data_IF_745266041081
#
_entry.id   IF_745266041081
#
_cell.length_a   1.000
_cell.length_b   1.000
_cell.length_c   1.000
_cell.angle_alpha   90.00
_cell.angle_beta   90.00
_cell.angle_gamma   90.00
#
_symmetry.space_group_name_H-M   'P 1'
#
loop_
_entity.id
_entity.type
_entity.pdbx_description
1 polymer ?
#
# COMPACT_ATOMS: atom_id res chain seq x y z
N UNK A 1 18.00 6.03 -19.06
CA UNK A 1 16.18 5.91 -18.45
C UNK A 1 16.75 5.66 -17.44
N UNK A 2 16.51 5.85 -15.85
CA UNK A 2 16.79 5.40 -14.38
C UNK A 2 15.71 5.19 -14.01
N UNK A 3 15.91 3.43 -13.51
CA UNK A 3 15.17 2.71 -13.30
C UNK A 3 14.19 3.65 -11.58
N UNK A 4 13.48 4.25 -12.24
CA UNK A 4 12.65 4.74 -11.02
C UNK A 4 12.62 3.53 -9.82
N UNK A 5 12.63 3.57 -8.37
CA UNK A 5 12.94 2.66 -7.85
C UNK A 5 11.13 2.05 -7.88
N UNK A 6 11.16 0.72 -7.74
CA UNK A 6 9.48 0.17 -8.04
C UNK A 6 9.13 0.31 -6.41
N UNK A 7 9.21 0.20 -5.27
CA UNK A 7 9.02 1.03 -3.97
C UNK A 7 8.10 2.12 -4.16
N UNK A 8 8.61 3.29 -4.65
CA UNK A 8 8.30 4.78 -4.89
C UNK A 8 6.40 5.31 -5.88
N UNK A 9 6.66 4.04 -6.99
CA UNK A 9 5.78 4.22 -8.00
C UNK A 9 4.35 3.48 -7.24
N UNK A 10 4.78 2.73 -5.90
CA UNK A 10 3.70 1.98 -5.67
C UNK A 10 3.21 2.87 -4.18
N UNK A 11 3.74 3.94 -3.67
CA UNK A 11 3.49 4.77 -2.89
C UNK A 11 2.35 6.01 -3.36
N UNK A 12 3.19 6.26 -4.59
CA UNK A 12 2.15 7.45 -5.53
C UNK A 12 0.82 6.61 -6.21
N UNK A 13 0.94 5.60 -6.78
CA UNK A 13 -0.10 4.69 -6.99
C UNK A 13 -1.29 4.23 -6.18
N UNK A 14 -0.65 4.19 -4.43
CA UNK A 14 -1.60 4.28 -3.82
C UNK A 14 -2.66 5.07 -2.98
N UNK A 15 -2.22 6.39 -3.45
CA UNK A 15 -2.46 7.93 -2.65
C UNK A 15 -3.55 8.23 -4.11
N UNK A 16 -2.81 7.88 -5.48
CA UNK A 16 -3.92 8.55 -6.55
C UNK A 16 -4.84 7.72 -6.69
N UNK A 17 -4.59 6.09 -6.44
CA UNK A 17 -5.81 5.29 -6.86
C UNK A 17 -6.88 4.59 -5.37
N UNK A 18 -6.58 5.20 -4.38
CA UNK A 18 -7.36 4.62 -3.31
C UNK A 18 -8.63 5.54 -3.28
N UNK A 19 -9.61 4.47 -2.66
CA UNK A 19 -10.96 4.63 -3.09
C UNK A 19 -11.32 5.71 -2.84
N UNK A 20 -11.28 6.13 -1.27
CA UNK A 20 -11.61 7.38 -0.67
C UNK A 20 -10.92 8.93 -1.26
N UNK A 21 -10.14 9.08 -2.39
CA UNK A 21 -9.49 10.45 -3.05
C UNK A 21 -10.23 10.07 -4.61
N UNK A 22 -11.13 9.47 -5.17
CA UNK A 22 -11.45 9.38 -6.29
C UNK A 22 -12.49 9.84 -6.43
N UNK A 23 -13.43 10.53 -7.01
CA UNK A 23 -14.39 11.45 -7.30
C UNK A 23 -15.53 10.39 -7.87
N UNK A 24 -16.53 10.29 -7.27
CA UNK A 24 -17.78 9.29 -7.36
C UNK A 24 -17.87 7.96 -7.28
N UNK A 25 -16.74 7.44 -6.35
CA UNK A 25 -16.64 6.00 -6.01
C UNK A 25 -17.71 6.21 -5.02
N UNK A 26 -18.22 7.04 -4.08
CA UNK A 26 -18.50 7.26 -3.12
C UNK A 26 -17.66 6.21 -1.66
N UNK A 27 -18.39 5.25 -0.78
CA UNK A 27 -17.66 4.63 -0.12
C UNK A 27 -17.53 3.48 -0.60
N UNK A 28 -17.70 2.97 -2.07
CA UNK A 28 -16.86 1.81 -2.11
C UNK A 28 -15.46 1.48 -2.08
N UNK A 29 -14.93 0.53 -1.54
CA UNK A 29 -13.88 -0.42 -1.75
C UNK A 29 -13.65 -1.32 -2.70
N UNK A 30 -13.74 -1.22 -3.33
CA UNK A 30 -13.72 -1.69 -4.59
C UNK A 30 -12.77 -3.20 -4.40
N UNK A 31 -13.45 -3.82 -3.48
CA UNK A 31 -13.20 -5.64 -3.60
C UNK A 31 -13.95 -6.64 -3.53
N UNK A 32 -15.21 -6.10 -4.11
CA UNK A 32 -15.93 -6.91 -4.49
C UNK A 32 -15.58 -7.89 -5.42
N UNK A 33 -15.06 -7.73 -6.63
CA UNK A 33 -14.17 -8.85 -7.44
C UNK A 33 -13.60 -9.24 -6.45
N UNK A 34 -12.08 -9.11 -5.56
CA UNK A 34 -11.51 -10.42 -5.20
C UNK A 34 -12.60 -11.12 -3.78
N UNK A 35 -13.40 -10.48 -3.35
CA UNK A 35 -14.52 -11.34 -2.37
C UNK A 35 -15.39 -12.02 -3.48
N UNK A 36 -15.45 -11.77 -4.40
CA UNK A 36 -16.26 -13.03 -5.59
C UNK A 36 -15.07 -14.09 -5.84
N UNK A 37 -13.61 -13.62 -6.27
CA UNK A 37 -12.96 -14.77 -6.56
C UNK A 37 -12.38 -15.80 -5.10
N UNK A 38 -12.57 -15.16 -4.22
CA UNK A 38 -11.95 -15.43 -2.95
C UNK A 38 -13.34 -16.27 -2.49
N UNK A 39 -14.43 -16.18 -2.87
CA UNK A 39 -15.84 -17.21 -2.15
C UNK A 39 -15.45 -18.45 -3.00
N UNK A 40 -15.09 -18.21 -4.20
CA UNK A 40 -14.79 -19.66 -5.33
C UNK A 40 -13.95 -20.96 -4.98
N UNK A 41 -12.81 -20.43 -4.17
CA UNK A 41 -12.00 -21.10 -3.58
C UNK A 41 -12.81 -22.10 -2.50
N UNK A 42 -14.20 -21.73 -2.49
CA UNK A 42 -14.93 -23.25 -1.47
C UNK A 42 -14.76 -23.94 -2.50
N UNK A 43 -15.45 -24.00 -3.38
CA UNK A 43 -15.23 -24.79 -4.84
C UNK A 43 -14.13 -26.17 -5.12
N UNK A 44 -12.77 -25.29 -3.68
CA UNK A 44 -11.75 -26.13 -4.83
C UNK A 44 -11.36 -27.48 -4.25
N UNK A 45 -12.08 -28.21 -3.40
CA UNK A 45 -11.79 -29.18 -2.30
C UNK A 45 -13.05 -30.14 -3.53
N UNK A 46 -13.86 -29.58 -4.24
CA UNK A 46 -14.48 -30.13 -4.90
C UNK A 46 -14.54 -30.55 -6.42
N UNK A 47 -13.38 -29.56 -6.98
CA UNK A 47 -13.16 -29.43 -8.03
C UNK A 47 -11.85 -30.16 -8.04
N UNK A 48 -10.76 -30.00 -7.33
CA UNK A 48 -8.98 -30.97 -7.41
C UNK A 48 -8.97 -31.84 -8.38
N UNK A 49 -9.84 -33.27 -8.10
CA UNK A 49 -10.33 -34.52 -8.60
C UNK A 49 -11.33 -34.78 -9.32
N UNK A 50 -12.02 -33.73 -9.82
CA UNK A 50 -12.84 -33.98 -10.71
C UNK A 50 -12.23 -33.94 -12.30
N UNK A 51 -13.63 -34.59 -12.80
CA UNK A 51 -13.68 -34.14 -14.46
C UNK A 51 -13.87 -33.05 -14.78
N UNK A 52 -13.33 -33.17 -16.16
CA UNK A 52 -13.67 -31.38 -16.14
C UNK A 52 -14.83 -31.42 -16.64
N UNK A 53 -15.80 -32.22 -16.72
CA UNK A 53 -17.34 -31.92 -16.96
C UNK A 53 -17.56 -31.71 -15.28
N UNK A 54 -17.26 -32.16 -14.36
CA UNK A 54 -18.03 -31.69 -12.76
C UNK A 54 -17.17 -30.45 -12.49
N UNK A 55 -16.00 -30.24 -12.67
CA UNK A 55 -15.25 -28.76 -12.45
C UNK A 55 -15.73 -27.88 -12.62
N UNK A 56 -16.45 -27.94 -14.47
CA UNK A 56 -17.41 -26.96 -14.73
C UNK A 56 -18.82 -26.73 -14.11
N UNK A 57 -19.08 -28.01 -13.91
CA UNK A 57 -20.97 -28.07 -12.74
C UNK A 57 -20.64 -27.07 -11.48
N UNK A 58 -19.84 -27.99 -10.95
CA UNK A 58 -19.15 -27.41 -9.69
C UNK A 58 -18.94 -25.46 -9.82
N UNK A 59 -18.40 -25.34 -10.62
CA UNK A 59 -18.05 -23.82 -10.30
C UNK A 59 -19.41 -23.12 -11.06
N UNK A 60 -20.52 -23.61 -11.84
CA UNK A 60 -21.56 -23.30 -12.57
C UNK A 60 -22.62 -23.07 -11.31
N UNK A 61 -22.57 -24.06 -11.06
CA UNK A 61 -23.65 -24.06 -9.58
C UNK A 61 -23.09 -23.24 -8.49
N UNK A 62 -21.93 -22.68 -8.26
CA UNK A 62 -21.30 -21.61 -7.22
C UNK A 62 -21.93 -20.03 -7.61
N UNK A 63 -21.47 -20.38 -9.12
CA UNK A 63 -21.91 -19.09 -9.45
C UNK A 63 -23.43 -18.61 -9.36
N UNK A 64 -24.56 -19.99 -9.86
CA UNK A 64 -25.72 -19.69 -9.55
C UNK A 64 -26.20 -19.48 -8.33
N UNK A 65 -25.82 -20.48 -7.24
CA UNK A 65 -26.00 -19.91 -5.86
C UNK A 65 -25.54 -18.42 -5.14
N UNK A 66 -24.26 -18.04 -5.97
CA UNK A 66 -24.04 -17.13 -5.38
C UNK A 66 -24.96 -15.59 -5.89
N UNK A 67 -25.22 -15.93 -7.27
CA UNK A 67 -26.49 -15.07 -7.66
C UNK A 67 -27.30 -15.22 -6.91
N UNK A 68 -27.94 -16.04 -6.89
CA UNK A 68 -29.05 -16.00 -5.62
C UNK A 68 -28.70 -15.00 -4.90
N UNK A 69 -28.50 -15.71 -3.49
CA UNK A 69 -27.89 -15.49 -2.43
C UNK A 69 -27.36 -13.05 -2.11
N UNK A 70 -27.03 -13.38 -3.76
CA UNK A 70 -26.86 -11.62 -3.73
C UNK A 70 -27.74 -10.94 -3.90
N UNK A 71 -28.86 -11.76 -4.97
CA UNK A 71 -30.18 -11.07 -4.92
C UNK A 71 -30.90 -10.48 -3.77
N UNK A 72 -30.84 -11.97 -3.27
CA UNK A 72 -31.73 -11.82 -1.88
C UNK A 72 -30.96 -10.85 -0.72
N UNK A 73 -30.09 -10.67 -0.72
CA UNK A 73 -29.27 -10.08 -0.16
C UNK A 73 -29.12 -8.14 -0.60
N UNK A 74 -29.44 -7.69 -1.55
CA UNK A 74 -29.43 -6.67 -2.33
C UNK A 74 -29.75 -5.21 -1.40
N UNK A 75 -31.21 -5.60 -1.02
CA UNK A 75 -31.88 -4.93 0.07
C UNK A 75 -31.27 -4.59 1.37
N UNK A 76 -31.19 -5.79 1.66
CA UNK A 76 -30.00 -5.33 3.01
C UNK A 76 -28.77 -4.39 3.46
N UNK A 77 -27.88 -5.15 1.57
CA UNK A 77 -26.83 -4.22 1.68
C UNK A 77 -27.01 -2.58 1.21
N UNK A 78 -27.82 -2.32 0.99
CA UNK A 78 -28.75 -0.99 0.94
C UNK A 78 -29.26 -0.20 1.81
N UNK A 79 -29.39 -0.94 2.66
CA UNK A 79 -30.00 -0.53 3.39
C UNK A 79 -28.52 -0.26 4.75
N UNK A 80 -27.98 -0.70 5.05
CA UNK A 80 -26.69 -1.22 5.62
C UNK A 80 -25.95 0.36 4.97
N UNK A 81 -25.56 0.38 3.64
CA UNK A 81 -24.83 1.27 3.15
C UNK A 81 -25.61 2.59 3.67
N UNK A 82 -26.58 2.60 3.07
CA UNK A 82 -27.57 3.98 3.50
C UNK A 82 -27.20 4.44 5.00
N UNK A 83 -26.91 3.35 6.04
CA UNK A 83 -27.43 3.88 7.53
C UNK A 83 -26.15 4.26 7.82
N UNK A 84 -25.22 3.13 7.36
CA UNK A 84 -23.18 3.46 7.00
C UNK A 84 -23.37 5.01 6.79
N UNK A 85 -23.95 5.39 5.60
CA UNK A 85 -23.30 7.03 5.24
C UNK A 85 -24.07 8.14 5.89
N UNK A 86 -25.03 8.04 6.65
CA UNK A 86 -26.05 8.78 7.54
C UNK A 86 -24.95 9.12 9.20
N UNK A 87 -25.05 7.58 9.38
CA UNK A 87 -23.50 7.85 10.55
C UNK A 87 -22.45 8.71 10.31
N UNK A 88 -21.71 8.28 9.44
CA UNK A 88 -20.59 8.67 8.97
C UNK A 88 -20.64 10.37 8.71
N UNK A 89 -22.05 11.01 8.26
CA UNK A 89 -22.22 12.44 8.42
C UNK A 89 -22.53 12.53 9.44
N UNK A 90 -23.92 12.31 10.24
CA UNK A 90 -24.02 12.99 11.89
C UNK A 90 -22.76 12.64 12.31
N UNK A 91 -22.08 11.83 12.17
CA UNK A 91 -20.35 11.92 13.34
C UNK A 91 -19.22 12.60 13.28
N UNK A 92 -18.97 12.77 11.70
CA UNK A 92 -17.79 13.34 10.96
C UNK A 92 -17.93 15.29 11.19
N UNK A 93 -19.22 15.67 10.35
CA UNK A 93 -19.23 17.12 10.35
C UNK A 93 -19.13 18.03 12.02
N UNK A 94 -19.78 17.45 12.89
CA UNK A 94 -19.34 18.11 14.32
C UNK A 94 -17.85 17.90 14.77
N UNK A 95 -17.42 17.31 14.31
CA UNK A 95 -15.56 17.16 14.86
C UNK A 95 -14.97 17.66 13.57
N UNK A 96 -15.79 17.71 12.67
CA UNK A 96 -14.79 18.59 11.31
C UNK A 96 -15.00 20.09 11.71
N UNK A 97 -16.22 20.77 12.03
CA UNK A 97 -16.65 22.01 12.17
C UNK A 97 -16.17 22.41 13.17
N UNK A 98 -15.69 21.46 14.66
CA UNK A 98 -14.91 22.21 16.00
C UNK A 98 -13.24 22.62 15.75
N UNK A 99 -12.74 21.30 14.71
CA UNK A 99 -12.04 21.54 14.20
C UNK A 99 -11.23 22.32 13.60
N UNK A 100 -12.24 22.78 12.13
CA UNK A 100 -11.88 23.96 11.15
C UNK A 100 -12.22 25.22 12.04
N UNK A 101 -12.80 25.25 13.33
CA UNK A 101 -13.06 26.54 14.33
C UNK A 101 -11.78 26.25 14.73
N UNK A 102 -11.37 25.52 15.46
CA UNK A 102 -10.34 25.96 16.49
C UNK A 102 -8.42 26.13 15.72
N UNK A 103 -8.50 25.80 14.41
CA UNK A 103 -6.98 25.84 13.58
C UNK A 103 -7.69 26.84 12.49
N UNK A 104 -9.08 27.47 12.41
CA UNK A 104 -8.92 28.48 11.28
C UNK A 104 -8.57 27.66 9.88
N UNK A 105 -9.41 26.27 9.72
CA UNK A 105 -9.44 25.52 8.14
C UNK A 105 -10.65 25.95 7.67
N UNK A 106 -10.66 25.69 6.21
CA UNK A 106 -11.37 25.44 5.10
C UNK A 106 -11.47 24.30 4.63
N UNK A 107 -12.61 24.03 4.11
CA UNK A 107 -13.11 22.33 3.48
C UNK A 107 -11.74 22.64 1.68
N UNK A 108 -11.08 23.80 1.30
CA UNK A 108 -10.26 24.07 0.40
C UNK A 108 -8.67 23.72 0.91
N UNK A 109 -8.29 23.50 2.15
CA UNK A 109 -7.36 23.41 3.13
C UNK A 109 -7.14 21.85 3.11
N UNK A 110 -7.96 21.27 3.56
CA UNK A 110 -8.01 19.52 3.22
C UNK A 110 -7.74 18.94 1.98
N UNK A 111 -8.23 19.49 0.68
CA UNK A 111 -7.99 19.19 -0.77
C UNK A 111 -6.57 19.86 -0.84
N UNK A 112 -5.96 20.76 -0.61
CA UNK A 112 -4.70 21.32 -0.83
C UNK A 112 -3.56 20.64 -0.56
N UNK A 113 -3.99 20.03 0.87
CA UNK A 113 -3.03 19.21 1.84
C UNK A 113 -2.55 17.93 0.84
N UNK A 114 -3.74 17.16 0.28
CA UNK A 114 -3.65 15.83 -0.81
C UNK A 114 -2.68 16.14 -2.12
N UNK A 115 -3.69 17.40 -2.29
CA UNK A 115 -2.20 18.38 -3.49
C UNK A 115 -1.02 18.14 -3.41
N UNK A 116 -0.61 18.80 -2.10
CA UNK A 116 0.37 18.83 -1.24
C UNK A 116 1.60 17.90 -1.33
N UNK A 117 0.74 16.52 -0.79
CA UNK A 117 1.20 15.53 -0.42
C UNK A 117 1.59 14.68 -1.79
N UNK A 118 0.57 14.55 -2.89
CA UNK A 118 0.76 14.57 -4.08
C UNK A 118 1.94 15.11 -4.85
N UNK A 119 2.71 16.26 -5.12
CA UNK A 119 3.10 16.71 -5.63
C UNK A 119 4.64 16.61 -4.65
N UNK A 120 4.30 16.28 -3.52
CA UNK A 120 5.64 15.98 -2.78
C UNK A 120 6.23 14.53 -3.01
N UNK A 121 4.92 13.73 -3.33
CA UNK A 121 5.34 11.83 -4.17
C UNK A 121 5.92 12.48 -5.15
N UNK A 122 5.64 12.89 -5.75
CA UNK A 122 6.04 12.99 -7.27
C UNK A 122 7.60 13.54 -7.39
N UNK A 123 7.70 14.77 -6.71
CA UNK A 123 9.21 15.23 -6.53
C UNK A 123 9.97 14.53 -6.22
N UNK A 124 9.49 13.48 -4.86
CA UNK A 124 10.71 12.79 -4.40
C UNK A 124 10.69 11.39 -5.26
N UNK A 125 10.50 11.25 -6.74
CA UNK A 125 10.77 10.62 -7.58
C UNK A 125 11.82 11.18 -8.63
N UNK A 126 11.92 12.16 -8.83
CA UNK A 126 12.78 12.98 -9.12
C UNK A 126 14.06 13.50 -8.94
N UNK A 127 15.26 12.82 -9.16
CA UNK A 127 16.18 12.85 -8.25
C UNK A 127 16.89 14.48 -9.29
N UNK A 128 17.54 15.08 -8.59
CA UNK A 128 18.38 16.29 -9.54
C UNK A 128 18.95 16.05 -10.51
N UNK A 129 19.16 15.90 -11.85
CA UNK A 129 19.71 15.71 -12.82
C UNK A 129 21.43 15.89 -12.85
N UNK A 130 21.12 17.25 -12.28
CA UNK A 130 22.51 18.03 -11.89
C UNK A 130 23.84 17.64 -11.05
N UNK A 131 23.53 16.72 -10.30
CA UNK A 131 24.26 15.67 -9.06
C UNK A 131 24.70 14.82 -9.40
N UNK A 132 23.79 14.41 -10.30
CA UNK A 132 24.05 12.55 -10.50
C UNK A 132 25.83 12.53 -11.24
N UNK A 133 25.96 13.58 -12.27
CA UNK A 133 27.46 13.64 -13.13
C UNK A 133 28.23 13.76 -12.00
N UNK A 134 28.33 15.13 -11.01
CA UNK A 134 28.98 15.98 -10.63
C UNK A 134 29.59 14.30 -9.55
N UNK A 135 28.78 13.63 -9.00
CA UNK A 135 29.02 12.57 -7.73
C UNK A 135 29.75 11.49 -8.35
N UNK A 136 29.27 10.87 -9.81
CA UNK A 136 29.93 10.11 -10.80
C UNK A 136 31.26 10.86 -10.86
N UNK A 137 31.58 11.54 -11.20
CA UNK A 137 33.08 12.47 -11.42
C UNK A 137 33.73 12.06 -10.06
N UNK A 138 33.06 13.04 -8.72
CA UNK A 138 34.48 12.54 -7.75
C UNK A 138 34.07 10.96 -7.54
N UNK A 139 33.48 10.10 -7.53
CA UNK A 139 33.81 8.74 -7.62
C UNK A 139 34.61 8.04 -7.82
N UNK A 140 35.05 8.69 -9.30
CA UNK A 140 36.15 8.45 -10.38
C UNK A 140 37.48 8.68 -10.14
N UNK A 141 37.37 9.94 -9.45
CA UNK A 141 38.86 10.81 -9.11
C UNK A 141 39.21 10.31 -7.62
N UNK A 142 38.28 9.69 -6.35
CA UNK A 142 38.58 8.94 -5.46
C UNK A 142 39.04 7.29 -5.82
N UNK A 143 38.56 6.87 -6.94
CA UNK A 143 38.95 5.40 -7.41
C UNK A 143 40.22 5.52 -8.03
N UNK A 144 40.69 6.94 -8.70
CA UNK A 144 41.64 7.20 -9.28
C UNK A 144 43.20 7.26 -8.07
N UNK A 145 42.61 8.37 -7.39
CA UNK A 145 43.33 8.55 -5.97
C UNK A 145 43.94 7.26 -5.18
N UNK A 146 42.88 6.46 -5.03
CA UNK A 146 43.06 4.82 -4.25
C UNK A 146 44.13 3.76 -4.67
N UNK A 147 43.87 4.02 -6.62
CA UNK A 147 45.26 3.29 -7.61
C UNK A 147 46.28 3.63 -7.64
N UNK A 148 46.28 5.22 -7.42
CA UNK A 148 48.04 6.04 -7.05
C UNK A 148 48.28 5.53 -6.26
N UNK A 149 47.64 6.15 -5.56
CA UNK A 149 48.06 5.45 -3.52
C UNK A 149 48.46 3.81 -3.53
N UNK A 150 47.72 3.47 -4.26
CA UNK A 150 48.21 1.75 -4.31
C UNK A 150 49.26 1.34 -5.12
N UNK A 151 49.75 2.09 -6.28
CA UNK A 151 50.41 1.59 -7.24
C UNK A 151 51.50 2.51 -6.24
N UNK A 152 51.85 3.58 -5.68
CA UNK A 152 52.88 4.17 -5.06
C UNK A 152 52.99 3.78 -4.04
N UNK A 153 52.47 3.02 -3.60
CA UNK A 153 52.73 2.04 -1.53
C UNK A 153 53.87 0.92 -2.19
N UNK A 154 53.37 0.67 -3.30
CA UNK A 154 54.32 -0.76 -4.12
C UNK A 154 55.74 -0.60 -4.58
N UNK A 155 55.44 0.92 -5.45
CA UNK A 155 56.85 1.40 -5.79
C UNK A 155 57.90 2.16 -4.91
N UNK A 156 57.04 2.17 -3.53
CA UNK A 156 57.96 2.73 -2.40
C UNK A 156 58.88 1.93 -1.28
N UNK A 157 58.28 0.19 -1.63
CA UNK A 157 59.06 -0.74 -1.54
C UNK A 157 60.66 -0.85 -2.04
N UNK A 158 61.33 -0.76 -1.21
CA UNK A 158 62.61 -0.75 -1.50
C UNK A 158 62.91 -1.65 -2.83
N UNK A 159 63.24 -0.91 -3.70
CA UNK A 159 64.06 -2.27 -4.94
C UNK A 159 64.96 -3.29 -4.61
N UNK A 160 64.40 -4.90 -4.82
CA UNK A 160 64.72 -5.74 -4.90
C UNK A 160 66.41 -5.50 -4.57
N UNK A 161 66.39 -5.76 -2.89
CA UNK A 161 67.86 -5.84 -2.79
C UNK A 161 68.52 -6.93 -2.81
N UNK A 162 69.03 -8.12 -3.51
CA UNK A 162 69.33 -9.36 -3.58
C UNK A 162 70.61 -9.47 -2.82
N UNK A 163 70.88 -9.97 -1.74
CA UNK A 163 71.89 -10.80 -1.03
C UNK A 163 72.81 -11.37 -1.64
N UNK A 164 73.94 -11.91 -1.30
CA UNK A 164 74.91 -12.49 -1.41
C UNK A 164 74.50 -14.03 -1.51
N UNK A 165 73.34 -13.99 -0.34
CA UNK A 165 73.04 -15.49 -0.13
C UNK A 165 71.69 -15.85 -1.11
N UNK A 166 71.00 -14.76 -1.78
CA UNK A 166 70.33 -15.39 -2.85
C UNK A 166 70.21 -15.81 -4.07
N UNK A 167 72.05 -15.98 -4.36
CA UNK A 167 72.70 -16.04 -5.52
C UNK A 167 73.59 -17.55 -5.19
N UNK A 168 72.91 -18.84 -6.02
CA UNK A 168 73.91 -20.19 -5.78
C UNK A 168 74.87 -19.85 -7.07
N UNK A 169 76.14 -20.97 -6.30
CA UNK A 169 77.67 -21.05 -7.39
C UNK A 169 77.63 -21.61 -8.48
N UNK A 170 76.05 -21.75 -9.10
CA UNK A 170 76.08 -22.46 -10.14
C UNK A 170 75.04 -22.26 -11.31
N UNK A 171 73.22 -21.49 -10.60
CA UNK A 171 72.41 -21.10 -11.43
C UNK A 171 72.29 -19.84 -11.39
N UNK A 172 72.50 -18.77 -10.70
CA UNK A 172 72.38 -17.46 -10.61
C UNK A 172 71.17 -17.42 -9.10
N UNK A 173 70.34 -16.39 -9.15
CA UNK A 173 69.43 -16.33 -8.00
C UNK A 173 68.40 -17.81 -7.55
N UNK A 174 68.71 -18.21 -6.76
CA UNK A 174 68.09 -19.07 -5.46
C UNK A 174 66.34 -18.92 -6.22
N UNK A 175 65.60 -20.39 -6.03
CA UNK A 175 64.21 -20.67 -6.62
C UNK A 175 63.26 -19.92 -6.13
N UNK A 176 63.30 -19.71 -4.45
CA UNK A 176 62.90 -18.64 -3.19
C UNK A 176 62.57 -17.28 -3.87
N UNK A 177 64.10 -16.39 -4.00
CA UNK A 177 64.16 -15.35 -4.69
C UNK A 177 63.39 -14.68 -6.07
N UNK A 178 63.86 -15.95 -7.21
CA UNK A 178 63.15 -16.07 -8.01
C UNK A 178 61.63 -15.76 -8.45
N UNK A 179 61.12 -16.41 -6.98
CA UNK A 179 59.61 -16.95 -6.94
C UNK A 179 59.59 -15.34 -6.67
N UNK A 180 59.75 -15.14 -5.32
CA UNK A 180 59.56 -13.55 -4.41
C UNK A 180 59.44 -12.19 -5.82
N UNK A 181 60.85 -12.32 -6.53
CA UNK A 181 61.05 -11.56 -7.67
C UNK A 181 59.84 -11.16 -8.75
N UNK A 182 59.45 -12.39 -9.30
CA UNK A 182 58.01 -12.99 -9.98
C UNK A 182 56.74 -12.33 -9.74
N UNK A 183 56.38 -12.62 -8.38
CA UNK A 183 55.20 -12.21 -7.67
C UNK A 183 55.31 -10.92 -7.25
N UNK A 184 56.37 -10.04 -6.87
CA UNK A 184 56.08 -8.97 -6.64
C UNK A 184 56.33 -7.87 -8.53
N UNK A 185 56.78 -8.37 -9.51
CA UNK A 185 56.64 -7.54 -10.98
C UNK A 185 55.20 -8.08 -11.60
N UNK A 186 54.84 -9.16 -10.94
CA UNK A 186 53.30 -9.60 -11.25
C UNK A 186 52.29 -8.13 -10.32
N UNK A 187 52.31 -7.97 -9.23
CA UNK A 187 51.72 -7.61 -8.41
C UNK A 187 52.01 -6.13 -8.72
N UNK A 188 52.94 -5.41 -9.21
CA UNK A 188 53.93 -4.19 -9.94
C UNK A 188 52.77 -4.37 -11.19
N UNK A 189 52.54 -4.82 -12.39
CA UNK A 189 52.57 -4.98 -13.39
C UNK A 189 50.90 -5.06 -13.24
N UNK A 190 50.50 -5.62 -12.10
CA UNK A 190 49.09 -5.75 -12.01
C UNK A 190 48.13 -4.68 -11.88
N UNK A 191 48.62 -3.89 -10.37
CA UNK A 191 48.53 -2.88 -9.97
C UNK A 191 48.71 -0.92 -10.77
N UNK A 192 49.88 -1.20 -11.41
CA UNK A 192 50.28 -0.18 -12.92
C UNK A 192 48.80 -0.70 -13.76
N UNK A 193 48.53 -1.34 -14.31
CA UNK A 193 47.21 -1.80 -15.35
C UNK A 193 46.05 -0.68 -14.53
N UNK A 194 45.94 -1.21 -13.58
CA UNK A 194 44.46 -1.05 -12.47
C UNK A 194 44.48 0.89 -12.43
N UNK A 195 45.83 1.11 -12.08
CA UNK A 195 46.20 2.91 -12.34
C UNK A 195 45.51 3.34 -13.77
N UNK A 196 46.48 2.64 -14.93
CA UNK A 196 46.14 3.40 -16.35
C UNK A 196 44.71 2.94 -16.34
N UNK A 197 44.22 1.69 -16.51
CA UNK A 197 42.46 1.68 -16.68
C UNK A 197 41.47 2.90 -16.04
N UNK A 198 41.79 3.21 -14.93
CA UNK A 198 41.33 4.02 -14.10
C UNK A 198 41.46 5.52 -14.39
N UNK A 199 42.64 6.16 -15.03
CA UNK A 199 43.32 7.38 -15.46
C UNK A 199 42.61 7.37 -16.86
N UNK A 200 42.13 6.36 -17.36
CA UNK A 200 41.46 6.51 -18.92
C UNK A 200 39.75 6.32 -18.86
N UNK A 201 39.42 6.05 -17.75
CA UNK A 201 37.94 6.14 -17.53
C UNK A 201 37.79 7.40 -16.74
N UNK A 202 38.76 8.23 -16.31
CA UNK A 202 38.38 9.74 -15.63
C UNK A 202 38.52 10.40 -16.92
N UNK A 203 39.73 10.56 -17.64
CA UNK A 203 39.74 11.02 -18.88
C UNK A 203 38.76 11.05 -20.26
N UNK A 204 38.29 9.85 -20.11
CA UNK A 204 37.02 9.84 -21.16
C UNK A 204 35.66 10.10 -20.45
N UNK A 205 35.50 9.97 -19.24
CA UNK A 205 34.42 10.87 -18.04
C UNK A 205 34.61 12.39 -18.44
N UNK A 206 35.58 13.02 -18.36
CA UNK A 206 36.24 14.09 -18.52
C UNK A 206 35.62 14.49 -20.08
N UNK A 207 36.02 13.73 -20.90
CA UNK A 207 36.08 13.87 -22.37
C UNK A 207 34.50 14.54 -22.64
N UNK A 208 33.46 13.16 -21.89
CA UNK A 208 32.11 13.49 -22.76
C UNK A 208 31.15 14.03 -21.55
N UNK A 209 31.65 14.69 -20.92
CA UNK A 209 31.07 15.75 -19.71
C UNK A 209 31.72 17.32 -19.73
N UNK A 210 32.74 17.48 -20.84
CA UNK A 210 33.02 18.85 -20.85
C UNK A 210 33.91 19.46 -20.16
N UNK A 211 34.46 18.36 -19.07
CA UNK A 211 34.99 18.97 -18.16
C UNK A 211 36.51 19.16 -18.57
N UNK A 212 37.15 20.85 -18.33
CA UNK A 212 37.94 21.17 -19.00
C UNK A 212 39.48 21.25 -17.99
N UNK A 213 39.16 21.39 -16.81
CA UNK A 213 40.61 21.19 -15.30
C UNK A 213 40.01 19.89 -14.78
N UNK A 214 40.67 19.35 -14.33
CA UNK A 214 40.22 17.90 -13.57
C UNK A 214 40.34 18.41 -12.01
N UNK A 215 39.35 18.32 -11.14
CA UNK A 215 39.10 18.53 -10.23
C UNK A 215 39.77 18.16 -8.99
N UNK A 216 40.65 19.34 -8.36
CA UNK A 216 41.55 18.76 -7.18
C UNK A 216 40.61 18.68 -5.78
N UNK A 217 41.69 18.41 -5.01
CA UNK A 217 40.72 18.05 -3.58
C UNK A 217 39.94 19.63 -2.96
N UNK A 218 40.60 20.73 -3.74
CA UNK A 218 40.49 22.02 -2.96
C UNK A 218 39.30 22.58 -4.23
N UNK A 219 39.01 22.33 -5.03
CA UNK A 219 38.06 22.73 -6.19
C UNK A 219 37.21 23.14 -5.10
N UNK A 220 36.47 24.16 -5.84
CA UNK A 220 34.96 24.47 -5.14
C UNK A 220 34.06 23.06 -5.42
N UNK A 221 33.89 22.73 -6.80
CA UNK A 221 33.03 21.56 -7.20
C UNK A 221 32.78 20.64 -6.68
N UNK A 222 34.45 19.95 -6.32
CA UNK A 222 35.10 18.83 -5.61
C UNK A 222 34.31 18.66 -4.16
N UNK A 223 34.68 20.04 -3.66
CA UNK A 223 33.96 19.72 -1.77
C UNK A 223 32.75 20.00 -1.91
N UNK A 224 31.72 20.82 -2.94
CA UNK A 224 30.39 20.75 -2.85
C UNK A 224 29.93 19.15 -3.15
N UNK A 225 30.49 18.34 -4.45
CA UNK A 225 29.69 17.13 -4.64
C UNK A 225 30.29 16.23 -3.39
N UNK A 226 31.68 16.61 -2.87
CA UNK A 226 31.58 15.34 -2.05
C UNK A 226 30.21 15.82 -0.26
N UNK A 227 30.80 17.49 -0.39
CA UNK A 227 29.64 17.58 0.69
C UNK A 227 27.67 17.24 0.08
N UNK A 228 27.75 17.10 -0.98
CA UNK A 228 26.40 16.19 -1.21
C UNK A 228 26.41 15.56 -1.70
N UNK A 229 27.54 14.25 -1.98
CA UNK A 229 27.64 12.93 -1.49
C UNK A 229 27.41 11.86 0.01
N UNK A 230 27.91 12.82 0.64
CA UNK A 230 27.90 12.08 2.14
C UNK A 230 26.30 12.34 2.36
N UNK A 231 26.01 13.84 2.33
CA UNK A 231 24.50 14.07 2.66
C UNK A 231 23.37 13.04 2.12
N UNK A 232 23.56 13.01 0.83
CA UNK A 232 22.75 11.94 -0.38
C UNK A 232 22.93 10.70 0.59
N UNK A 233 24.28 10.18 0.88
CA UNK A 233 24.29 8.68 1.78
C UNK A 233 23.42 9.05 3.11
N UNK A 234 23.66 9.57 3.44
CA UNK A 234 22.49 9.93 4.79
C UNK A 234 21.55 9.85 4.50
N UNK A 235 21.14 10.94 3.49
CA UNK A 235 18.95 11.07 3.47
C UNK A 235 19.06 9.22 2.86
N UNK A 236 19.52 8.77 2.04
CA UNK A 236 19.28 7.06 1.62
C UNK A 236 19.59 6.19 2.84
N UNK A 237 20.29 6.53 3.79
CA UNK A 237 20.15 5.77 4.60
C UNK A 237 19.02 5.53 6.14
N UNK A 238 18.43 7.14 5.87
CA UNK A 238 17.12 7.45 6.40
C UNK A 238 15.82 6.91 5.79
N UNK A 239 16.18 6.99 4.48
CA UNK A 239 14.95 6.02 3.38
C UNK A 239 14.99 5.01 3.63
N UNK A 240 16.24 4.28 3.25
CA UNK A 240 16.15 2.66 3.95
C UNK A 240 15.39 2.35 5.11
N UNK A 241 15.85 2.76 6.02
CA UNK A 241 15.79 2.84 7.58
C UNK A 241 13.85 2.93 7.57
N UNK A 242 13.86 3.95 7.26
CA UNK A 242 12.29 4.45 7.26
C UNK A 242 11.14 3.21 7.05
N UNK A 243 11.72 2.91 5.37
CA UNK A 243 11.07 2.41 4.88
C UNK A 243 10.65 0.37 5.49
N UNK A 244 11.68 0.15 5.86
CA UNK A 244 12.02 -1.55 6.39
C UNK A 244 11.03 -0.97 8.10
N UNK A 245 10.87 -0.06 8.63
CA UNK A 245 10.42 -0.08 9.76
C UNK A 245 8.67 0.47 9.58
N UNK A 246 8.16 0.99 8.24
CA UNK A 246 6.76 0.86 7.66
C UNK A 246 6.64 -0.22 7.60
N UNK A 247 7.31 -0.94 6.75
CA UNK A 247 6.87 -2.47 6.42
C UNK A 247 6.91 -3.53 7.39
N UNK A 248 7.68 -3.25 8.91
CA UNK A 248 7.61 -3.90 9.80
C UNK A 248 5.83 -3.80 10.80
N UNK A 249 5.52 -2.37 11.03
CA UNK A 249 4.07 -1.75 11.05
C UNK A 249 3.40 -2.57 10.51
N UNK A 250 3.23 -2.64 8.98
CA UNK A 250 1.96 -3.39 8.35
C UNK A 250 2.23 -4.75 8.43
N UNK A 251 3.41 -5.00 8.91
CA UNK A 251 3.53 -6.98 9.07
C UNK A 251 2.80 -7.27 11.12
N UNK A 252 3.08 -6.30 11.39
CA UNK A 252 2.83 -6.31 13.05
C UNK A 252 1.41 -6.66 12.79
N UNK A 253 0.81 -5.57 12.03
CA UNK A 253 -0.91 -5.45 12.06
C UNK A 253 -1.39 -6.44 11.43
N UNK A 254 -1.02 -7.29 10.40
CA UNK A 254 -1.17 -8.32 9.60
C UNK A 254 -0.97 -9.69 10.63
N UNK A 255 0.08 -9.73 11.95
CA UNK A 255 -0.25 -10.70 12.70
C UNK A 255 -1.20 -11.03 13.35
N UNK A 256 -1.90 -9.30 13.70
CA UNK A 256 -3.10 -9.64 14.91
C UNK A 256 -4.32 -9.49 14.35
N UNK A 257 -4.34 -10.04 12.67
CA UNK A 257 -5.31 -10.39 11.97
C UNK A 257 -6.00 -11.85 12.64
N UNK A 258 -6.87 -11.72 13.29
CA UNK A 258 -7.66 -12.97 13.36
C UNK A 258 -8.28 -13.62 12.08
N UNK A 259 -8.12 -15.12 11.90
CA UNK A 259 -8.36 -16.02 11.11
C UNK A 259 -7.15 -16.33 10.68
N UNK A 260 -6.04 -15.72 10.47
CA UNK A 260 -5.18 -16.68 9.96
C UNK A 260 -4.30 -17.53 10.26
N UNK A 261 -4.95 -18.47 9.84
CA UNK A 261 -4.19 -20.08 9.42
C UNK A 261 -2.54 -20.35 10.38
N UNK A 262 -2.25 -21.26 11.03
CA UNK A 262 -1.07 -21.59 11.56
C UNK A 262 0.10 -21.50 10.59
N UNK A 263 0.08 -21.85 9.43
CA UNK A 263 1.15 -21.61 8.65
C UNK A 263 1.60 -20.33 8.22
N UNK A 264 0.45 -19.54 7.66
CA UNK A 264 0.72 -17.91 7.60
C UNK A 264 1.26 -17.33 8.54
N UNK A 265 1.20 -17.54 10.02
CA UNK A 265 1.17 -16.95 11.23
C UNK A 265 2.46 -17.11 11.29
N UNK A 266 3.48 -18.41 11.18
CA UNK A 266 4.76 -18.88 11.29
C UNK A 266 5.51 -18.25 10.06
N UNK A 267 5.00 -17.80 9.04
CA UNK A 267 5.62 -17.38 7.61
C UNK A 267 5.90 -15.46 8.41
N UNK A 268 4.66 -15.07 9.16
CA UNK A 268 4.43 -14.08 9.47
C UNK A 268 5.50 -13.31 10.30
N UNK A 269 5.72 -14.18 11.69
CA UNK A 269 6.55 -14.55 12.26
C UNK A 269 7.68 -14.73 11.95
N UNK A 270 8.47 -15.52 11.15
CA UNK A 270 9.53 -15.65 10.36
C UNK A 270 9.81 -14.07 9.89
N UNK A 271 8.91 -13.74 9.33
CA UNK A 271 9.17 -12.48 8.28
C UNK A 271 9.63 -11.03 8.76
N UNK A 272 8.93 -11.26 10.16
CA UNK A 272 8.96 -10.01 11.02
C UNK A 272 10.69 -10.21 12.23
N UNK A 273 10.60 -11.18 12.34
CA UNK A 273 12.29 -11.27 12.69
C UNK A 273 13.41 -11.00 11.84
N UNK A 274 12.64 -11.63 10.55
CA UNK A 274 14.21 -10.97 9.50
C UNK A 274 13.94 -9.58 9.38
N UNK A 275 12.79 -8.81 9.23
CA UNK A 275 13.16 -7.62 9.25
C UNK A 275 13.71 -6.83 10.21
N UNK A 276 13.30 -7.64 11.72
CA UNK A 276 14.17 -6.77 12.37
C UNK A 276 15.50 -6.64 12.39
N UNK A 277 15.70 -7.89 12.32
CA UNK A 277 17.73 -7.96 11.84
C UNK A 277 18.05 -6.73 11.10
N UNK A 278 17.27 -6.97 9.73
CA UNK A 278 17.61 -5.80 8.52
C UNK A 278 17.63 -4.35 8.96
N UNK A 279 16.25 -4.01 10.06
CA UNK A 279 16.23 -2.53 10.95
C UNK A 279 17.73 -2.57 11.78
N UNK A 280 17.99 -3.50 12.41
CA UNK A 280 19.46 -3.29 12.72
C UNK A 280 20.52 -2.75 11.95
N UNK A 281 20.65 -3.48 11.10
CA UNK A 281 21.86 -3.15 10.02
C UNK A 281 21.72 -1.93 9.22
N UNK A 282 20.64 -1.31 9.08
CA UNK A 282 20.29 -0.07 8.89
C UNK A 282 20.29 1.04 9.64
N UNK A 283 19.63 0.57 10.86
CA UNK A 283 19.99 1.32 12.12
C UNK A 283 21.70 1.84 12.59
N UNK A 284 22.19 0.90 12.35
CA UNK A 284 24.02 0.66 12.29
C UNK A 284 24.56 1.77 11.25
N UNK A 285 23.48 1.62 10.12
CA UNK A 285 24.41 2.44 8.92
C UNK A 285 24.15 3.84 9.38
N UNK A 286 22.66 4.29 9.42
CA UNK A 286 22.61 5.79 10.09
C UNK A 286 23.10 5.86 11.18
N UNK A 287 23.54 5.36 12.47
CA UNK A 287 24.17 6.06 13.79
C UNK A 287 25.49 5.90 13.44
N UNK A 288 25.87 5.48 11.71
CA UNK A 288 27.48 5.83 11.43
C UNK A 288 27.41 6.78 10.79
N UNK A 289 26.44 7.45 10.10
CA UNK A 289 26.53 9.06 9.27
C UNK A 289 26.15 9.99 10.00
N UNK A 290 25.06 9.58 11.12
CA UNK A 290 24.45 11.01 12.06
C UNK A 290 25.60 11.54 12.35
N UNK A 291 26.48 11.45 13.01
CA UNK A 291 26.95 12.34 13.63
C UNK A 291 27.81 12.94 12.34
N UNK A 292 28.19 12.85 11.63
CA UNK A 292 29.06 13.42 10.59
C UNK A 292 28.37 14.43 9.38
N UNK A 293 27.13 14.41 9.61
CA UNK A 293 25.80 15.47 9.06
C UNK A 293 26.50 17.40 9.95
N UNK A 294 25.86 18.19 8.69
CA UNK A 294 25.89 19.47 9.29
C UNK A 294 24.56 19.96 9.39
N UNK A 295 23.92 20.21 10.94
CA UNK A 295 24.90 19.94 12.39
C UNK A 295 24.19 18.29 12.32
N UNK A 296 25.17 18.15 13.37
CA UNK A 296 24.99 16.78 13.68
C UNK A 296 23.59 16.20 13.97
N UNK A 297 23.73 14.85 13.89
CA UNK A 297 22.19 14.16 14.18
C UNK A 297 22.22 13.31 15.56
N UNK A 298 21.15 13.01 16.18
CA UNK A 298 20.60 11.86 17.14
C UNK A 298 21.12 10.72 16.60
N UNK A 299 21.63 10.26 17.51
CA UNK A 299 21.58 8.58 17.31
C UNK A 299 20.54 7.99 18.02
N UNK A 300 20.08 6.91 16.90
CA UNK A 300 18.77 6.17 17.51
C UNK A 300 18.86 5.50 18.26
N UNK A 301 18.11 4.46 19.37
CA UNK A 301 18.18 3.15 19.98
C UNK A 301 17.74 2.55 19.13
N UNK A 302 17.67 0.98 19.30
CA UNK A 302 16.81 -0.10 18.90
C UNK A 302 15.23 0.16 19.25
N UNK A 303 15.48 0.20 20.52
CA UNK A 303 13.93 -0.24 21.08
C UNK A 303 13.10 0.82 21.06
N UNK A 304 13.53 2.31 21.00
CA UNK A 304 12.85 3.48 20.25
C UNK A 304 12.31 2.84 18.83
N UNK A 305 13.58 2.71 17.80
CA UNK A 305 12.98 2.50 16.67
C UNK A 305 11.92 1.36 16.60
N UNK A 306 12.01 0.03 17.17
CA UNK A 306 10.94 -0.45 17.43
C UNK A 306 9.84 -0.58 18.34
N UNK A 307 9.29 0.79 19.13
CA UNK A 307 8.74 0.71 19.79
C UNK A 307 7.58 1.66 18.96
N UNK A 308 8.02 2.43 18.32
CA UNK A 308 7.20 3.11 17.53
C UNK A 308 6.05 2.64 17.32
N UNK A 309 4.61 2.75 17.48
CA UNK A 309 3.34 2.11 17.47
C UNK A 309 2.60 2.71 16.15
N UNK A 310 3.09 3.92 15.98
CA UNK A 310 2.68 5.12 14.38
C UNK A 310 3.37 5.48 13.61
N UNK A 311 3.20 6.00 13.10
CA UNK A 311 4.17 6.19 11.76
C UNK A 311 4.50 7.85 12.12
N UNK A 312 3.34 8.44 13.03
CA UNK A 312 3.52 9.95 13.52
C UNK A 312 4.82 9.99 14.73
N UNK A 313 4.75 8.74 15.09
CA UNK A 313 6.36 8.44 15.59
C UNK A 313 7.58 8.72 15.79
N UNK A 314 7.63 8.30 14.16
CA UNK A 314 8.72 8.15 13.50
C UNK A 314 9.17 9.65 13.30
N UNK A 315 10.21 9.99 14.58
CA UNK A 315 10.61 11.62 14.13
C UNK A 315 11.86 11.86 12.80
N UNK A 316 12.28 10.72 13.07
CA UNK A 316 13.65 10.71 11.79
C UNK A 316 13.07 11.03 10.52
N UNK A 317 11.57 11.48 10.00
CA UNK A 317 11.13 11.81 8.67
C UNK A 317 11.28 13.48 9.09
N UNK A 318 11.46 14.66 9.74
CA UNK A 318 12.17 15.52 10.03
C UNK A 318 13.26 15.61 8.77
N UNK A 319 14.38 14.59 9.06
CA UNK A 319 15.67 14.55 8.20
C UNK A 319 15.49 14.14 6.82
N UNK A 320 14.22 14.02 6.42
CA UNK A 320 14.15 13.58 4.86
C UNK A 320 14.35 14.84 3.97
N UNK A 321 14.11 14.91 2.53
CA UNK A 321 14.84 15.62 2.14
C UNK A 321 14.31 17.32 1.91
N UNK A 322 12.75 16.92 2.46
CA UNK A 322 12.12 18.13 2.57
C UNK A 322 11.42 18.95 3.54
N UNK A 323 11.61 18.15 5.03
CA UNK A 323 10.94 18.52 6.18
C UNK A 323 10.10 18.30 5.92
N UNK A 324 9.58 17.15 6.03
CA UNK A 324 8.16 16.50 5.79
C UNK A 324 7.33 17.09 7.20
N UNK A 325 8.00 16.89 8.05
CA UNK A 325 6.96 17.26 9.15
C UNK A 325 6.84 18.80 9.91
N UNK A 326 7.10 19.48 8.76
CA UNK A 326 6.55 20.41 8.76
C UNK A 326 5.33 20.99 8.12
N UNK A 327 5.26 20.25 6.82
CA UNK A 327 3.89 20.45 6.55
C UNK A 327 2.71 19.92 7.43
N UNK A 328 1.72 20.28 7.17
CA UNK A 328 0.12 20.40 7.94
C UNK A 328 -0.03 19.63 7.51
N UNK A 329 0.09 18.78 6.48
CA UNK A 329 -0.59 17.22 6.13
C UNK A 329 0.34 16.26 6.19
N UNK A 330 0.99 16.03 6.88
CA UNK A 330 2.46 15.34 7.69
C UNK A 330 1.94 15.34 8.92
N UNK A 331 0.80 15.93 9.90
CA UNK A 331 0.64 15.71 10.93
C UNK A 331 -0.10 15.22 11.31
N UNK A 332 -0.38 13.87 12.36
CA UNK A 332 -1.35 12.83 12.68
C UNK A 332 -2.51 13.13 12.49
N UNK A 333 -2.76 14.30 13.82
CA UNK A 333 -4.53 14.81 13.75
C UNK A 333 -4.69 15.25 12.53
N UNK A 334 -3.94 15.97 12.21
CA UNK A 334 -4.50 16.85 10.64
C UNK A 334 -4.58 15.71 9.71
N UNK A 335 -4.27 14.40 9.18
CA UNK A 335 -4.43 13.15 8.57
C UNK A 335 -5.41 12.68 9.37
N UNK A 336 -5.98 12.40 10.36
CA UNK A 336 -7.09 11.99 10.89
C UNK A 336 -8.78 13.00 10.31
N UNK A 337 -8.23 14.37 10.38
CA UNK A 337 -8.95 14.80 9.92
C UNK A 337 -9.28 15.04 8.65
N UNK A 338 -8.30 14.80 7.59
CA UNK A 338 -8.19 14.97 6.39
C UNK A 338 -9.06 13.59 5.83
N UNK A 339 -9.05 12.34 6.84
CA UNK A 339 -9.62 11.06 6.14
C UNK A 339 -10.99 11.41 6.50
N UNK A 340 -11.49 12.04 7.88
CA UNK A 340 -12.81 12.51 8.25
C UNK A 340 -13.28 13.05 7.18
N UNK A 341 -13.07 13.98 6.50
CA UNK A 341 -13.20 15.07 5.54
C UNK A 341 -13.94 14.29 4.55
N UNK A 342 -12.43 13.39 3.84
CA UNK A 342 -12.69 12.78 2.75
C UNK A 342 -14.15 11.94 2.73
N UNK A 343 -14.29 10.86 3.77
CA UNK A 343 -15.19 10.15 4.15
C UNK A 343 -16.73 10.90 4.56
N UNK A 344 -16.37 12.13 4.50
CA UNK A 344 -17.89 13.27 4.94
C UNK A 344 -18.47 13.10 3.56
N UNK A 345 -17.44 13.71 2.48
CA UNK A 345 -17.02 13.96 1.15
C UNK A 345 -17.92 12.62 -0.09
N UNK A 346 -17.26 11.54 0.23
CA UNK A 346 -17.61 10.42 0.07
C UNK A 346 -18.66 9.72 0.21
N UNK A 347 -19.50 10.02 1.78
CA UNK A 347 -20.62 9.77 2.05
C UNK A 347 -22.01 10.19 1.38
N UNK A 348 -21.82 11.51 1.15
CA UNK A 348 -22.67 12.29 0.60
C UNK A 348 -22.83 11.74 -0.71
N UNK A 349 -21.52 11.67 -1.47
CA UNK A 349 -21.53 10.77 -3.24
C UNK A 349 -22.19 9.49 -2.89
N UNK A 350 -22.12 8.85 -2.36
CA UNK A 350 -22.83 7.48 -2.05
C UNK A 350 -24.30 7.48 -1.27
N UNK A 351 -25.12 8.57 -0.85
CA UNK A 351 -26.31 8.65 -0.59
C UNK A 351 -26.91 9.21 -2.04
N UNK A 352 -26.10 9.87 -2.73
CA UNK A 352 -26.65 10.10 -4.36
C UNK A 352 -26.75 8.56 -5.13
N UNK A 353 -25.80 8.05 -5.30
CA UNK A 353 -25.97 6.70 -5.69
C UNK A 353 -26.81 5.74 -5.25
N UNK A 354 -26.76 5.61 -3.95
CA UNK A 354 -28.09 4.55 -3.37
C UNK A 354 -29.04 5.11 -3.41
N UNK A 355 -29.69 6.24 -3.24
CA UNK A 355 -30.85 6.53 -3.72
C UNK A 355 -31.10 6.35 -5.12
N UNK A 356 -30.21 6.21 -6.31
CA UNK A 356 -30.56 5.55 -7.67
C UNK A 356 -30.72 3.96 -7.14
N UNK A 357 -30.28 3.77 -6.63
CA UNK A 357 -29.94 2.08 -6.48
C UNK A 357 -31.10 1.44 -6.03
N UNK A 358 -31.59 2.07 -4.88
CA UNK A 358 -32.76 1.83 -3.65
C UNK A 358 -34.54 2.05 -4.95
N UNK A 359 -34.26 3.14 -5.74
CA UNK A 359 -35.23 3.41 -6.94
C UNK A 359 -35.11 2.02 -8.10
N UNK A 360 -34.09 1.99 -8.42
CA UNK A 360 -34.31 0.61 -9.57
C UNK A 360 -34.30 -0.86 -8.85
N UNK A 361 -34.19 -0.89 -7.33
CA UNK A 361 -34.40 -2.23 -6.88
C UNK A 361 -36.39 -2.08 -6.55
N UNK A 362 -36.40 -1.14 -5.82
CA UNK A 362 -37.88 -1.12 -6.20
C UNK A 362 -38.60 -1.67 -7.66
N UNK A 363 -38.14 -0.91 -8.73
CA UNK A 363 -39.09 -1.11 -9.81
C UNK A 363 -38.93 -1.73 -10.50
N UNK A 364 -37.38 -2.64 -10.14
CA UNK A 364 -37.06 -3.98 -10.88
C UNK A 364 -37.56 -5.44 -9.83
N UNK A 365 -38.01 -4.96 -8.65
CA UNK A 365 -39.22 -6.35 -7.87
C UNK A 365 -40.85 -5.76 -8.48
N UNK A 366 -41.15 -4.72 -8.17
CA UNK A 366 -42.28 -4.66 -8.96
C UNK A 366 -42.74 -5.23 -10.39
N UNK A 367 -41.60 -4.62 -11.37
CA UNK A 367 -41.65 -4.76 -12.45
C UNK A 367 -41.49 -6.56 -12.69
N UNK A 368 -40.45 -7.60 -12.53
CA UNK A 368 -40.37 -8.72 -12.34
C UNK A 368 -42.05 -9.70 -11.67
N UNK A 369 -42.58 -9.18 -10.87
CA UNK A 369 -43.43 -9.81 -10.14
C UNK A 369 -44.97 -9.49 -11.82
N UNK A 370 -44.82 -8.41 -11.90
CA UNK A 370 -45.82 -8.06 -12.91
C UNK A 370 -45.59 -8.73 -14.34
N UNK A 371 -44.46 -9.09 -14.29
CA UNK A 371 -43.69 -10.04 -15.95
C UNK A 371 -44.03 -11.11 -15.58
N UNK A 372 -43.70 -11.66 -14.70
CA UNK A 372 -43.97 -13.21 -14.06
C UNK A 372 -45.38 -13.47 -14.32
N UNK A 373 -46.43 -12.54 -13.51
CA UNK A 373 -47.94 -12.86 -13.51
C UNK A 373 -48.41 -12.84 -14.98
N UNK A 374 -48.47 -11.63 -15.84
CA UNK A 374 -48.56 -11.54 -17.32
C UNK A 374 -48.49 -12.97 -18.03
N UNK A 375 -46.69 -13.42 -17.92
CA UNK A 375 -46.66 -14.76 -18.50
C UNK A 375 -47.52 -16.02 -18.01
N UNK A 376 -47.62 -16.04 -16.65
CA UNK A 376 -48.48 -16.91 -16.26
C UNK A 376 -50.36 -16.82 -16.75
N UNK A 377 -50.39 -15.75 -17.09
CA UNK A 377 -52.17 -15.26 -17.26
C UNK A 377 -52.08 -15.60 -18.58
N UNK A 378 -50.74 -14.82 -19.48
CA UNK A 378 -51.52 -15.27 -20.80
C UNK A 378 -51.01 -16.90 -21.22
N UNK A 379 -50.10 -17.65 -20.65
CA UNK A 379 -50.34 -18.97 -21.05
C UNK A 379 -51.47 -19.76 -20.41
N UNK A 380 -51.97 -19.44 -19.63
CA UNK A 380 -53.01 -19.63 -19.40
C UNK A 380 -54.30 -19.50 -20.04
N UNK A 381 -54.27 -18.12 -20.73
CA UNK A 381 -55.38 -17.92 -21.43
C UNK A 381 -55.42 -18.67 -23.07
N UNK A 382 -53.90 -19.21 -23.14
CA UNK A 382 -53.51 -20.05 -24.42
C UNK A 382 -53.66 -21.55 -23.98
N UNK A 383 -53.16 -22.15 -22.92
CA UNK A 383 -53.10 -23.56 -23.01
C UNK A 383 -53.30 -23.77 -21.39
N UNK A 384 -55.16 -24.06 -20.69
CA UNK A 384 -54.88 -24.25 -19.26
C UNK A 384 -54.40 -25.36 -18.50
N UNK A 385 -53.97 -26.23 -19.17
CA UNK A 385 -53.44 -27.37 -18.81
C UNK A 385 -51.55 -27.22 -19.33
N UNK A 386 -51.27 -26.49 -19.68
CA UNK A 386 -49.72 -26.55 -19.93
C UNK A 386 -49.05 -26.99 -18.37
N UNK A 387 -48.21 -27.92 -18.33
CA UNK A 387 -47.57 -28.11 -17.11
C UNK A 387 -46.37 -27.08 -16.63
N UNK A 388 -46.06 -25.88 -17.58
CA UNK A 388 -45.00 -24.58 -17.67
C UNK A 388 -46.15 -23.91 -16.52
N UNK A 389 -47.32 -23.98 -16.72
CA UNK A 389 -48.23 -22.58 -15.94
C UNK A 389 -47.63 -23.26 -14.49
N UNK A 390 -47.86 -24.66 -14.03
CA UNK A 390 -47.16 -25.01 -12.69
C UNK A 390 -45.60 -24.94 -12.26
N UNK A 391 -45.19 -24.54 -13.06
CA UNK A 391 -43.21 -24.72 -12.83
C UNK A 391 -43.39 -23.50 -12.54
N UNK A 392 -43.82 -22.06 -13.58
CA UNK A 392 -43.90 -21.22 -13.33
C UNK A 392 -44.28 -20.23 -12.05
N UNK A 393 -45.24 -20.77 -11.53
CA UNK A 393 -45.96 -20.48 -10.62
C UNK A 393 -45.02 -21.13 -9.26
N UNK A 394 -45.14 -22.39 -9.29
CA UNK A 394 -43.61 -22.55 -8.22
C UNK A 394 -42.19 -21.51 -8.22
N UNK A 395 -42.13 -21.51 -9.46
CA UNK A 395 -40.81 -20.54 -9.39
C UNK A 395 -41.50 -18.71 -8.86
N UNK A 396 -42.12 -18.36 -8.93
CA UNK A 396 -42.82 -17.06 -8.69
C UNK A 396 -42.96 -17.40 -7.32
N UNK A 397 -43.88 -18.08 -6.70
CA UNK A 397 -43.55 -18.51 -5.06
C UNK A 397 -42.58 -18.69 -4.44
N UNK A 398 -41.36 -18.86 -5.15
CA UNK A 398 -39.80 -18.61 -4.49
C UNK A 398 -39.15 -17.22 -4.44
N UNK A 399 -39.53 -16.58 -5.43
CA UNK A 399 -39.19 -15.38 -6.31
C UNK A 399 -39.26 -14.16 -5.38
N UNK A 400 -41.22 -14.41 -5.32
CA UNK A 400 -41.80 -13.72 -4.43
C UNK A 400 -41.91 -13.32 -3.19
N UNK A 401 -40.96 -14.50 -2.78
CA UNK A 401 -40.70 -14.45 -1.04
C UNK A 401 -39.71 -13.40 -0.77
N UNK A 402 -38.79 -13.30 -1.60
CA UNK A 402 -37.53 -13.00 -1.67
C UNK A 402 -37.99 -11.16 -2.00
N UNK A 403 -38.24 -11.08 -3.06
CA UNK A 403 -39.20 -9.70 -3.69
C UNK A 403 -39.80 -9.02 -2.66
N UNK A 404 -40.76 -9.76 -1.35
CA UNK A 404 -41.40 -9.32 -0.12
C UNK A 404 -40.53 -8.89 0.83
N UNK A 405 -39.19 -9.90 0.81
CA UNK A 405 -38.73 -9.25 1.70
C UNK A 405 -37.46 -8.04 1.55
N UNK A 406 -37.31 -7.72 0.13
CA UNK A 406 -36.96 -6.61 -0.13
C UNK A 406 -38.27 -5.05 -0.43
N UNK A 407 -39.15 -5.24 -0.45
CA UNK A 407 -40.35 -4.75 -0.21
C UNK A 407 -39.66 -3.48 1.23
N UNK A 408 -40.33 -5.24 2.25
CA UNK A 408 -40.53 -5.03 3.51
C UNK A 408 -38.98 -3.99 3.93
N UNK A 409 -37.75 -4.06 3.46
CA UNK A 409 -36.22 -3.63 3.79
C UNK A 409 -35.99 -2.10 3.31
N UNK A 410 -36.49 -1.86 2.15
CA UNK A 410 -36.86 -0.81 1.13
C UNK A 410 -38.08 0.14 1.96
N UNK A 411 -39.17 -0.33 2.80
CA UNK A 411 -40.14 0.07 3.39
C UNK A 411 -39.32 1.11 4.59
N UNK A 412 -38.09 0.54 5.28
CA UNK A 412 -37.40 0.90 6.11
C UNK A 412 -36.82 1.93 5.95
N UNK A 413 -35.52 1.53 4.58
CA UNK A 413 -34.97 2.64 4.13
C UNK A 413 -35.98 3.82 3.98
N UNK A 414 -37.20 3.71 3.75
CA UNK A 414 -37.35 5.19 2.96
C UNK A 414 -38.23 6.18 4.70
N UNK A 415 -37.99 5.06 5.36
CA UNK A 415 -38.49 6.02 6.61
C UNK A 415 -37.36 6.50 7.51
N UNK A 416 -36.13 6.27 7.11
CA UNK A 416 -34.93 6.62 7.90
C UNK A 416 -34.71 8.05 7.71
N UNK A 417 -34.57 8.85 9.10
CA UNK A 417 -34.13 10.03 8.75
C UNK A 417 -33.32 10.62 8.68
N UNK A 418 -33.08 11.87 7.21
CA UNK A 418 -31.64 11.87 6.46
C UNK A 418 -32.17 10.78 5.00
N UNK A 419 -32.96 9.94 4.90
CA UNK A 419 -33.52 9.48 3.71
C UNK A 419 -33.50 10.85 2.72
N UNK A 420 -33.53 10.89 1.68
CA UNK A 420 -33.28 12.03 0.49
C UNK A 420 -33.53 11.46 -0.57
N UNK A 421 -33.93 10.30 -1.46
CA UNK A 421 -34.31 9.57 -2.48
C UNK A 421 -35.59 10.04 -2.69
N UNK A 422 -36.03 9.41 -3.89
CA UNK A 422 -37.80 9.64 -4.36
C UNK A 422 -38.32 8.24 -3.58
N UNK A 423 -39.19 8.82 -3.09
CA UNK A 423 -40.43 7.74 -2.36
C UNK A 423 -41.61 7.35 -3.48
N UNK A 424 -41.70 5.69 -3.28
CA UNK A 424 -42.40 5.46 -4.55
C UNK A 424 -44.14 6.48 -4.78
N UNK A 425 -44.20 6.16 -5.41
CA UNK A 425 -45.97 6.80 -5.82
C UNK A 425 -46.42 6.26 -5.59
N UNK A 426 -47.31 5.45 -4.70
CA UNK A 426 -48.62 4.82 -4.37
C UNK A 426 -48.28 3.54 -3.49
N UNK A 427 -48.33 3.45 -1.99
CA UNK A 427 -48.79 2.45 -1.22
C UNK A 427 -49.84 1.94 -1.95
N UNK A 428 -49.61 0.92 -2.54
CA UNK A 428 -50.45 -0.10 -2.67
C UNK A 428 -50.87 -0.80 -1.49
N UNK A 429 -51.67 -0.73 -0.61
CA UNK A 429 -52.44 -1.10 0.34
C UNK A 429 -52.22 -2.57 -0.02
N UNK A 430 -51.51 -3.73 0.37
CA UNK A 430 -51.49 -5.05 0.45
C UNK A 430 -52.49 -5.38 1.20
N UNK A 431 -53.40 -5.58 1.00
CA UNK A 431 -54.19 -6.72 1.68
C UNK A 431 -53.56 -8.03 2.93
N UNK A 432 -53.28 -7.98 4.37
CA UNK A 432 -52.99 -9.02 5.11
C UNK A 432 -53.16 -10.33 5.03
N UNK A 433 -53.17 -10.44 3.63
CA UNK A 433 -53.65 -12.50 3.05
C UNK A 433 -52.41 -12.74 3.69
N UNK A 434 -52.44 -13.48 5.11
CA UNK A 434 -52.13 -14.98 5.34
C UNK A 434 -50.71 -14.77 5.89
N UNK A 435 -50.24 -13.61 7.13
CA UNK A 435 -49.15 -13.54 8.06
C UNK A 435 -49.36 -15.37 8.97
N UNK A 436 -48.70 -16.13 8.55
CA UNK A 436 -48.14 -17.11 9.38
C UNK A 436 -47.11 -16.29 10.23
N UNK A 437 -47.90 -15.71 11.68
CA UNK A 437 -47.03 -15.86 12.74
C UNK A 437 -45.99 -17.03 13.10
N UNK A 438 -45.01 -17.48 12.74
CA UNK A 438 -44.52 -18.58 13.34
C UNK A 438 -42.91 -18.91 12.74
N UNK A 439 -42.30 -17.87 13.76
CA UNK A 439 -40.28 -17.50 13.11
C UNK A 439 -40.65 -16.34 13.97
N UNK A 440 -40.39 -16.45 15.36
CA UNK A 440 -40.11 -15.54 16.23
C UNK A 440 -38.21 -16.25 17.16
N UNK A 441 -37.71 -16.50 16.17
CA UNK A 441 -36.24 -16.29 16.13
C UNK A 441 -36.03 -15.28 16.48
N UNK A 442 -35.62 -14.51 17.74
CA UNK A 442 -34.77 -13.67 17.78
C UNK A 442 -33.33 -14.26 17.08
N UNK A 443 -33.56 -13.35 16.39
CA UNK A 443 -32.16 -13.88 15.57
C UNK A 443 -30.75 -13.30 17.04
N UNK A 444 -30.42 -14.65 16.90
CA UNK A 444 -29.07 -14.59 18.05
C UNK A 444 -28.46 -13.15 17.06
N UNK A 445 -27.94 -12.23 17.32
CA UNK A 445 -26.97 -11.49 17.14
C UNK A 445 -25.65 -11.92 16.99
N UNK A 446 -25.52 -12.97 15.81
CA UNK A 446 -24.59 -13.68 15.33
C UNK A 446 -23.59 -12.38 14.04
N UNK A 447 -22.88 -10.94 14.71
CA UNK A 447 -21.87 -10.52 14.48
C UNK A 447 -21.13 -11.57 13.18
N UNK A 448 -21.67 -10.64 12.07
CA UNK A 448 -20.26 -11.95 11.17
C UNK A 448 -19.11 -10.99 11.68
N UNK A 449 -18.32 -11.83 11.60
CA UNK A 449 -17.11 -11.10 11.86
C UNK A 449 -16.26 -10.34 10.71
N UNK A 450 -17.22 -10.22 9.85
CA UNK A 450 -16.48 -9.09 8.54
C UNK A 450 -16.74 -7.86 9.48
N UNK A 451 -17.96 -7.34 10.04
CA UNK A 451 -18.24 -5.76 10.38
C UNK A 451 -17.05 -5.89 11.51
N UNK A 452 -16.28 -6.83 12.32
CA UNK A 452 -15.53 -6.48 13.06
C UNK A 452 -14.27 -6.29 12.53
N UNK A 453 -13.82 -6.19 11.59
CA UNK A 453 -12.44 -5.07 10.45
C UNK A 453 -12.98 -3.92 10.71
N UNK A 454 -14.30 -3.27 10.27
CA UNK A 454 -14.33 -1.82 10.03
C UNK A 454 -14.63 -1.29 11.73
N UNK A 455 -14.91 -2.12 12.69
CA UNK A 455 -14.77 -1.52 14.35
C UNK A 455 -13.56 -2.07 14.29
N UNK A 456 -12.48 -3.08 14.08
CA UNK A 456 -11.66 -2.97 14.07
C UNK A 456 -10.17 -1.66 13.69
N UNK A 457 -10.54 -1.00 12.88
CA UNK A 457 -10.07 -0.19 12.54
C UNK A 457 -10.18 1.38 13.89
N UNK A 458 -11.51 1.10 14.00
CA UNK A 458 -12.02 2.29 15.34
C UNK A 458 -11.60 1.46 16.59
N UNK A 459 -11.70 0.68 17.07
CA UNK A 459 -10.45 -0.29 18.06
C UNK A 459 -9.58 0.17 18.10
N UNK A 460 -8.53 -0.06 16.77
CA UNK A 460 -7.22 0.26 16.84
C UNK A 460 -6.37 1.85 17.79
N UNK A 461 -7.51 2.56 16.92
CA UNK A 461 -7.66 4.15 17.45
C UNK A 461 -7.61 4.45 19.31
N UNK A 462 -9.25 3.48 19.84
CA UNK A 462 -9.57 3.25 20.92
C UNK A 462 -8.43 3.23 21.32
N UNK A 463 -7.84 1.34 21.15
CA UNK A 463 -6.63 1.24 21.73
C UNK A 463 -5.04 1.62 21.83
N UNK A 464 -5.05 2.19 21.30
CA UNK A 464 -3.87 3.17 21.05
C UNK A 464 -3.63 4.87 21.80
N UNK A 465 -5.64 4.94 21.96
CA UNK A 465 -5.48 5.87 22.99
C UNK A 465 -5.67 5.82 24.88
N UNK A 466 -5.99 4.52 24.98
CA UNK A 466 -6.00 3.51 26.19
C UNK A 466 -4.42 3.00 26.30
N UNK A 467 -3.50 2.93 25.46
CA UNK A 467 -2.09 2.55 26.23
C UNK A 467 -1.46 3.72 26.32
N UNK A 468 -2.24 5.25 26.62
CA UNK A 468 -1.06 6.66 26.72
C UNK A 468 -1.78 6.96 27.86
N UNK A 469 -2.26 6.33 28.95
CA UNK A 469 -2.53 6.33 30.28
C UNK A 469 -1.35 5.41 30.98
#
# INVERSE_FOLDING_TARGET
MSAVPIKQLDMTLHLLNHPLYLSGLGLEDLETCERVFASSNTAAVLIRHASYFHWMQFLDLHFDQWDADRYAELSRFLYNNYVQALQIIQTNIPVLDEFKRQQNLTDADFVNWRNEEHDYLGRVAAEPSLDAISVAYVEQLEKLRFAEATYGSITSVPFLTYTPADFTRTSGLNAGARDCSKAFETEHASTLRRYELQLNVVEDFERRHGITERWSMHHPEYVQAVSYSQERQFIRSVEELEGLVVRRLFELSKANLAGTGYKMRKYISKAITRRSATIRTALEKYNKLAPLQNPPRPVLDYSEVVGYASLGEFSLLKYSRHDILTKPWSIPANREMAVKYFKLVRSHEEIIRLNVEIKRLQSWVEHEDQNILEAINSLFADDPNSLLIDELKAFYAKRCRINNNHRKLLQKIYVLDGYTGEHPSQTLDLDPVMLDEDGNEEGNLEYHEDDAVNEEAVRLEDLVSRLTL
#
